data_IF_526439320438
#
_entry.id   IF_526439320438
#
_cell.length_a   1.000
_cell.length_b   1.000
_cell.length_c   1.000
_cell.angle_alpha   90.00
_cell.angle_beta   90.00
_cell.angle_gamma   90.00
#
_symmetry.space_group_name_H-M   'P 1'
#
loop_
_entity.id
_entity.type
_entity.pdbx_description
1 polymer ?
#
# COMPACT_ATOMS: atom_id res chain seq x y z
N UNK A 1 12.33 12.89 -17.75
CA UNK A 1 13.58 12.85 -17.82
C UNK A 1 14.16 12.42 -19.92
N UNK A 2 13.43 11.75 -20.44
CA UNK A 2 13.66 11.23 -21.92
C UNK A 2 13.34 12.29 -22.96
N UNK A 3 12.31 13.33 -22.18
CA UNK A 3 12.03 14.54 -23.08
C UNK A 3 13.36 15.36 -23.00
N UNK A 4 13.53 15.58 -22.06
CA UNK A 4 15.13 16.52 -21.89
C UNK A 4 15.94 16.37 -22.54
N UNK A 5 16.39 14.78 -22.57
CA UNK A 5 17.58 13.62 -23.25
C UNK A 5 17.29 14.23 -24.82
N UNK A 6 16.21 14.22 -25.17
CA UNK A 6 15.60 14.41 -26.82
C UNK A 6 16.18 15.44 -27.27
N UNK A 7 15.47 16.63 -26.47
CA UNK A 7 15.74 17.93 -26.70
C UNK A 7 17.16 18.00 -26.77
N UNK A 8 18.31 17.90 -25.51
CA UNK A 8 19.60 18.13 -25.67
C UNK A 8 20.46 17.49 -27.20
N UNK A 9 19.72 16.33 -27.61
CA UNK A 9 19.99 15.27 -28.76
C UNK A 9 20.05 16.33 -29.99
N UNK A 10 18.43 16.95 -30.25
CA UNK A 10 18.16 17.60 -30.96
C UNK A 10 18.73 19.16 -31.46
N UNK A 11 19.09 20.12 -30.18
CA UNK A 11 20.21 21.24 -30.02
C UNK A 11 21.23 20.82 -30.67
N UNK A 12 21.75 19.73 -30.29
CA UNK A 12 23.41 18.92 -30.42
C UNK A 12 23.26 18.45 -31.92
N UNK A 13 22.39 18.62 -32.50
CA UNK A 13 22.54 18.29 -33.94
C UNK A 13 22.39 19.23 -34.97
N UNK A 14 21.84 20.39 -34.75
CA UNK A 14 21.42 22.05 -35.10
C UNK A 14 22.67 22.35 -36.05
N UNK A 15 22.74 21.95 -37.59
CA UNK A 15 23.79 22.84 -38.50
C UNK A 15 24.80 21.62 -38.58
N UNK A 16 24.96 20.84 -37.99
CA UNK A 16 25.73 19.20 -38.41
C UNK A 16 24.70 18.53 -39.96
N UNK A 17 25.62 18.26 -40.66
CA UNK A 17 24.76 17.12 -41.97
C UNK A 17 24.84 15.78 -41.11
N UNK A 18 23.57 15.51 -41.31
CA UNK A 18 22.95 14.31 -40.65
C UNK A 18 23.45 13.17 -41.20
N UNK A 19 24.22 12.01 -40.33
CA UNK A 19 24.59 11.14 -41.03
C UNK A 19 23.75 9.86 -41.30
N UNK A 20 23.22 9.24 -42.46
CA UNK A 20 22.17 8.40 -41.94
C UNK A 20 22.02 7.33 -41.27
N UNK A 21 23.25 7.07 -40.44
CA UNK A 21 22.95 5.96 -39.45
C UNK A 21 22.84 6.34 -38.03
N UNK A 22 22.86 7.82 -37.86
CA UNK A 22 22.25 8.22 -36.81
C UNK A 22 20.67 8.85 -37.13
N UNK A 23 19.95 9.25 -38.28
CA UNK A 23 18.83 8.98 -38.79
C UNK A 23 18.07 7.43 -38.07
N UNK A 24 19.05 6.61 -38.64
CA UNK A 24 18.22 5.39 -38.37
C UNK A 24 18.25 5.25 -36.84
N UNK A 25 19.75 5.42 -35.96
CA UNK A 25 19.25 4.81 -34.91
C UNK A 25 18.12 5.87 -34.12
N UNK A 26 18.21 7.20 -34.13
CA UNK A 26 16.73 7.67 -33.60
C UNK A 26 15.13 7.19 -34.17
N UNK A 27 15.49 6.90 -35.41
CA UNK A 27 14.16 5.87 -35.92
C UNK A 27 13.85 4.77 -35.19
N UNK A 28 15.03 3.88 -34.92
CA UNK A 28 14.60 3.12 -34.90
C UNK A 28 13.95 2.69 -32.52
N UNK A 29 15.09 3.76 -31.94
CA UNK A 29 14.45 4.34 -30.94
C UNK A 29 12.88 4.67 -30.20
N UNK A 30 12.46 5.57 -31.38
CA UNK A 30 11.56 6.13 -31.77
C UNK A 30 10.60 5.44 -32.14
N UNK A 31 11.04 3.84 -32.54
CA UNK A 31 10.10 3.11 -33.22
C UNK A 31 9.44 1.81 -31.88
N UNK A 32 10.91 1.89 -31.37
CA UNK A 32 10.80 1.18 -29.88
C UNK A 32 10.16 1.53 -28.74
N UNK A 33 10.04 3.23 -28.70
CA UNK A 33 9.40 3.67 -27.61
C UNK A 33 8.33 4.11 -28.49
N UNK A 34 7.73 4.01 -29.61
CA UNK A 34 6.40 4.56 -30.03
C UNK A 34 5.35 3.34 -28.97
N UNK A 35 4.87 4.05 -28.09
CA UNK A 35 3.84 3.55 -26.94
C UNK A 35 2.97 2.19 -27.64
N UNK A 36 2.76 1.38 -27.60
CA UNK A 36 1.63 0.21 -28.10
C UNK A 36 0.54 0.95 -27.64
N UNK A 37 0.32 2.35 -27.29
CA UNK A 37 -1.16 2.67 -26.78
C UNK A 37 -2.38 2.18 -28.51
N UNK A 38 -2.87 1.77 -28.42
CA UNK A 38 -3.78 1.36 -29.64
C UNK A 38 -4.58 2.96 -29.79
N UNK A 39 -3.71 3.26 -30.99
CA UNK A 39 -5.08 4.72 -31.31
C UNK A 39 -5.95 4.74 -32.19
N UNK A 40 -6.77 3.09 -31.88
CA UNK A 40 -8.06 2.98 -32.00
C UNK A 40 -8.48 2.18 -31.28
N UNK A 41 -9.38 3.12 -30.47
CA UNK A 41 -10.25 2.92 -29.18
C UNK A 41 -10.82 1.96 -29.49
N UNK A 42 -12.13 0.79 -29.09
CA UNK A 42 -12.75 -0.01 -29.20
C UNK A 42 -13.97 0.81 -29.41
N UNK A 43 -14.78 0.51 -30.77
CA UNK A 43 -15.61 1.39 -31.31
C UNK A 43 -16.92 1.72 -30.17
N UNK A 44 -17.46 0.53 -29.03
CA UNK A 44 -18.07 0.92 -28.09
C UNK A 44 -17.61 1.99 -27.14
N UNK A 45 -16.36 1.95 -26.60
CA UNK A 45 -15.72 2.26 -25.61
C UNK A 45 -15.48 4.34 -26.38
N UNK A 46 -14.70 4.22 -27.77
CA UNK A 46 -14.80 5.75 -28.38
C UNK A 46 -16.21 6.49 -28.45
N UNK A 47 -17.41 6.09 -28.60
CA UNK A 47 -18.53 6.58 -28.16
C UNK A 47 -18.80 6.60 -26.66
N UNK A 48 -18.76 6.01 -25.78
CA UNK A 48 -18.86 6.79 -24.73
C UNK A 48 -17.75 7.82 -23.80
N UNK A 49 -16.37 7.53 -24.61
CA UNK A 49 -15.56 8.94 -24.75
C UNK A 49 -15.90 10.61 -25.38
N UNK A 50 -16.50 9.84 -25.92
CA UNK A 50 -16.97 11.33 -27.01
C UNK A 50 -18.48 12.12 -25.88
N UNK A 51 -19.44 11.28 -25.29
CA UNK A 51 -20.07 11.75 -25.00
C UNK A 51 -19.88 12.38 -23.43
N UNK A 52 -18.53 11.31 -22.42
CA UNK A 52 -18.44 12.09 -21.82
C UNK A 52 -17.48 13.28 -21.77
N UNK A 53 -16.71 13.32 -23.19
CA UNK A 53 -15.91 15.15 -23.21
C UNK A 53 -16.91 15.78 -23.53
N UNK A 54 -18.24 15.68 -24.54
CA UNK A 54 -19.16 16.86 -24.72
C UNK A 54 -19.83 17.26 -23.31
N UNK A 55 -20.04 16.63 -22.80
CA UNK A 55 -20.69 16.43 -21.31
C UNK A 55 -19.84 17.52 -20.51
N UNK A 56 -18.42 17.05 -20.57
CA UNK A 56 -17.52 17.66 -19.40
C UNK A 56 -17.59 19.13 -20.11
N UNK A 57 -17.22 19.57 -21.68
CA UNK A 57 -17.44 20.65 -22.16
C UNK A 57 -18.52 21.09 -21.93
N UNK A 58 -19.99 20.82 -21.76
CA UNK A 58 -20.71 21.49 -21.77
C UNK A 58 -20.80 21.62 -19.81
N UNK A 59 -20.17 21.18 -19.06
CA UNK A 59 -20.22 21.82 -18.05
C UNK A 59 -19.28 23.21 -17.65
N UNK A 60 -18.22 22.73 -18.07
CA UNK A 60 -16.90 23.82 -18.04
C UNK A 60 -17.75 25.09 -18.47
N UNK A 61 -18.39 24.78 -20.18
CA UNK A 61 -19.24 26.50 -20.85
C UNK A 61 -20.04 26.83 -19.62
N UNK A 62 -21.10 26.12 -19.03
CA UNK A 62 -22.28 26.81 -18.52
C UNK A 62 -21.47 27.27 -16.85
N UNK A 63 -20.74 26.64 -16.15
CA UNK A 63 -20.15 27.25 -14.83
C UNK A 63 -20.85 25.74 -13.87
N UNK A 64 -21.87 24.90 -14.34
CA UNK A 64 -22.29 24.34 -13.38
C UNK A 64 -21.68 23.84 -12.45
N UNK A 65 -21.79 23.87 -10.52
CA UNK A 65 -21.04 23.20 -9.45
C UNK A 65 -21.27 21.38 -9.85
N UNK A 66 -20.91 20.87 -10.61
CA UNK A 66 -21.48 19.58 -10.81
C UNK A 66 -20.61 18.19 -9.64
N UNK A 67 -21.64 17.82 -8.77
CA UNK A 67 -21.18 16.94 -7.92
C UNK A 67 -21.33 15.49 -8.75
N UNK A 68 -20.02 15.09 -9.37
CA UNK A 68 -20.17 13.92 -9.77
C UNK A 68 -20.62 12.83 -8.70
N UNK A 69 -20.39 12.34 -7.38
CA UNK A 69 -20.36 11.81 -6.74
C UNK A 69 -21.72 11.62 -6.20
N UNK A 70 -22.68 13.10 -5.86
CA UNK A 70 -23.86 12.78 -6.28
C UNK A 70 -25.00 11.93 -6.86
N UNK A 71 -24.37 12.52 -8.06
CA UNK A 71 -25.12 12.37 -9.32
C UNK A 71 -25.04 10.32 -9.43
N UNK A 72 -23.75 10.20 -9.18
CA UNK A 72 -23.38 8.77 -9.50
C UNK A 72 -23.98 7.43 -8.55
N UNK A 73 -23.88 8.44 -7.27
CA UNK A 73 -24.60 7.61 -6.20
C UNK A 73 -26.68 7.30 -6.52
N UNK A 74 -27.24 8.05 -7.09
CA UNK A 74 -28.18 8.30 -7.51
C UNK A 74 -28.66 7.38 -8.62
N UNK A 75 -27.49 7.91 -9.57
CA UNK A 75 -27.78 6.36 -10.89
C UNK A 75 -27.04 5.13 -10.42
N UNK A 76 -26.59 4.32 -9.42
CA UNK A 76 -26.47 2.95 -8.87
C UNK A 76 -27.73 2.74 -7.92
N UNK A 77 -28.13 3.59 -7.31
CA UNK A 77 -29.03 3.78 -6.52
C UNK A 77 -30.44 2.83 -7.67
N UNK A 78 -30.63 4.26 -8.50
CA UNK A 78 -31.74 3.58 -9.27
C UNK A 78 -31.69 2.34 -10.68
N UNK A 79 -30.46 2.22 -11.21
CA UNK A 79 -30.30 1.03 -11.53
C UNK A 79 -30.49 -0.46 -11.13
N UNK A 80 -30.36 -0.53 -9.66
CA UNK A 80 -30.56 -1.55 -8.61
C UNK A 80 -29.19 -2.49 -8.59
N UNK A 81 -28.47 -1.85 -9.00
CA UNK A 81 -26.93 -2.42 -8.94
C UNK A 81 -26.43 -2.45 -7.63
N UNK A 82 -26.77 -1.69 -6.54
CA UNK A 82 -26.18 -1.12 -5.13
C UNK A 82 -26.30 -2.82 -4.39
N UNK A 83 -27.51 -3.56 -4.65
CA UNK A 83 -28.15 -4.56 -3.59
C UNK A 83 -27.77 -5.64 -3.99
N UNK A 84 -27.81 -6.07 -5.59
CA UNK A 84 -27.94 -7.66 -5.78
C UNK A 84 -26.33 -7.80 -5.44
N UNK A 85 -25.42 -7.34 -6.07
CA UNK A 85 -23.79 -7.28 -6.15
C UNK A 85 -22.90 -7.26 -4.98
N UNK A 86 -23.92 -6.63 -4.34
CA UNK A 86 -22.94 -5.65 -3.34
C UNK A 86 -23.36 -6.78 -1.60
N UNK A 87 -24.49 -7.35 -1.65
CA UNK A 87 -25.20 -7.80 -0.58
C UNK A 87 -24.28 -9.70 -0.95
N UNK A 88 -24.10 -9.76 -2.04
CA UNK A 88 -23.35 -11.27 -2.53
C UNK A 88 -21.73 -11.02 -2.31
N UNK A 89 -21.32 -10.17 -2.34
CA UNK A 89 -19.83 -9.36 -1.87
C UNK A 89 -19.73 -9.69 -0.16
N UNK A 90 -20.21 -8.80 0.07
CA UNK A 90 -20.67 -8.48 1.58
C UNK A 90 -20.81 -9.75 2.49
N UNK A 91 -21.76 -10.53 2.06
CA UNK A 91 -22.46 -12.21 2.67
C UNK A 91 -20.81 -13.29 2.24
N UNK A 92 -20.18 -13.31 1.15
CA UNK A 92 -18.64 -13.61 1.23
C UNK A 92 -17.89 -13.21 2.14
N UNK A 93 -17.47 -11.74 2.05
CA UNK A 93 -16.36 -11.36 3.00
C UNK A 93 -16.75 -11.68 4.45
N UNK A 94 -18.07 -11.86 4.77
CA UNK A 94 -18.26 -11.79 6.53
C UNK A 94 -17.97 -13.15 6.39
N UNK A 95 -18.59 -14.25 5.85
CA UNK A 95 -18.38 -15.79 5.94
C UNK A 95 -17.34 -15.85 5.71
N UNK A 96 -16.21 -15.44 5.04
CA UNK A 96 -15.09 -15.66 5.02
C UNK A 96 -14.09 -14.96 6.59
N UNK A 97 -14.66 -14.00 6.88
CA UNK A 97 -14.17 -13.35 8.38
C UNK A 97 -14.33 -14.51 9.62
N UNK A 98 -15.75 -14.68 9.32
CA UNK A 98 -16.26 -16.00 10.19
C UNK A 98 -15.74 -17.22 10.24
N UNK A 99 -15.26 -17.54 9.39
CA UNK A 99 -14.34 -18.91 8.87
C UNK A 99 -12.89 -18.58 9.43
N UNK A 100 -12.40 -17.72 9.48
CA UNK A 100 -10.87 -16.76 9.88
C UNK A 100 -10.90 -17.06 11.36
N UNK A 101 -12.11 -16.62 12.05
CA UNK A 101 -12.31 -16.68 13.32
C UNK A 101 -12.39 -17.88 14.17
N UNK A 102 -12.93 -18.69 13.18
CA UNK A 102 -13.46 -20.33 13.83
C UNK A 102 -11.84 -20.77 13.69
N UNK A 103 -11.06 -20.91 12.69
CA UNK A 103 -10.06 -21.44 12.47
C UNK A 103 -8.87 -20.97 13.32
N UNK A 104 -8.76 -19.64 13.63
CA UNK A 104 -7.88 -19.06 14.72
C UNK A 104 -8.16 -19.21 15.81
N UNK A 105 -9.74 -19.29 16.26
CA UNK A 105 -9.65 -19.98 17.84
C UNK A 105 -9.14 -21.34 17.71
N UNK A 106 -9.58 -22.37 17.09
CA UNK A 106 -8.39 -23.77 16.64
C UNK A 106 -7.37 -23.92 16.60
N UNK A 107 -6.46 -22.79 16.00
CA UNK A 107 -5.27 -22.87 15.79
C UNK A 107 -4.32 -21.78 16.74
N UNK A 108 -4.93 -21.49 17.76
CA UNK A 108 -4.68 -20.95 19.02
C UNK A 108 -4.21 -21.32 19.76
N UNK A 109 -4.61 -22.68 20.49
CA UNK A 109 -3.78 -23.49 21.47
C UNK A 109 -2.62 -24.07 20.63
N UNK A 110 -2.62 -24.00 19.36
CA UNK A 110 -1.13 -24.89 18.96
C UNK A 110 -0.09 -23.35 18.60
N UNK A 111 -0.94 -22.38 18.36
CA UNK A 111 0.30 -20.82 18.47
C UNK A 111 0.78 -20.70 19.78
N UNK A 112 0.13 -21.31 20.66
CA UNK A 112 0.50 -20.92 22.21
C UNK A 112 1.65 -22.30 22.17
N UNK A 113 1.23 -23.44 22.05
CA UNK A 113 2.60 -24.25 22.56
C UNK A 113 3.76 -24.24 21.24
N UNK A 114 3.41 -23.29 20.46
CA UNK A 114 4.79 -23.31 19.30
C UNK A 114 5.24 -22.29 19.81
N UNK A 115 5.01 -21.11 20.79
CA UNK A 115 5.03 -20.23 21.42
C UNK A 115 6.00 -20.95 22.26
N UNK A 116 5.36 -21.75 23.53
CA UNK A 116 5.79 -22.36 24.65
C UNK A 116 7.03 -22.80 24.66
N UNK A 117 7.29 -23.46 22.99
CA UNK A 117 8.31 -24.65 22.67
C UNK A 117 9.06 -23.96 22.24
N UNK A 118 9.19 -23.16 21.33
CA UNK A 118 10.24 -22.10 21.10
C UNK A 118 11.05 -21.27 21.96
N UNK A 119 10.36 -20.89 23.32
CA UNK A 119 10.88 -20.32 24.47
C UNK A 119 11.31 -21.63 25.11
N UNK A 120 11.00 -22.54 25.45
CA UNK A 120 11.73 -23.37 26.02
C UNK A 120 13.38 -24.17 25.48
N UNK A 121 13.20 -23.91 24.13
CA UNK A 121 14.58 -24.67 23.24
C UNK A 121 15.62 -22.93 23.22
N UNK A 122 15.20 -22.17 22.87
CA UNK A 122 15.78 -21.20 23.69
C UNK A 122 16.05 -20.88 24.81
N UNK A 123 16.14 -21.58 25.96
CA UNK A 123 16.23 -21.35 27.40
C UNK A 123 16.96 -22.81 27.55
N UNK A 124 17.36 -23.64 27.30
CA UNK A 124 18.45 -24.63 27.06
C UNK A 124 19.47 -24.22 26.84
N UNK A 125 20.33 -22.80 26.41
CA UNK A 125 21.68 -22.58 26.21
C UNK A 125 21.51 -21.93 27.49
N UNK A 126 20.86 -21.46 28.50
CA UNK A 126 20.59 -20.48 29.55
C UNK A 126 20.60 -20.81 30.95
N UNK A 127 21.99 -21.38 31.34
CA UNK A 127 21.83 -22.09 32.81
C UNK A 127 21.73 -21.83 33.83
N UNK A 128 20.91 -22.55 34.44
CA UNK A 128 21.24 -22.90 36.82
C UNK A 128 21.13 -20.90 36.92
N UNK A 129 20.02 -20.92 37.45
CA UNK A 129 20.57 -20.57 39.20
C UNK A 129 18.80 -19.91 39.68
N UNK A 130 18.54 -20.96 40.92
CA UNK A 130 18.38 -20.29 41.89
C UNK A 130 16.75 -19.92 41.93
N UNK A 131 15.79 -20.58 42.63
CA UNK A 131 14.86 -20.20 43.95
C UNK A 131 13.79 -19.57 43.81
N UNK A 132 12.53 -20.30 44.05
CA UNK A 132 11.51 -20.13 44.76
C UNK A 132 10.73 -18.25 44.82
N UNK A 133 9.80 -17.80 44.07
CA UNK A 133 8.83 -16.80 44.39
C UNK A 133 9.25 -15.81 43.67
N UNK A 134 8.74 -15.69 41.84
CA UNK A 134 9.08 -14.39 40.73
C UNK A 134 8.73 -14.98 39.64
N UNK A 135 7.87 -15.89 39.17
CA UNK A 135 7.40 -16.16 37.68
C UNK A 135 6.20 -15.63 36.93
N UNK A 136 6.38 -14.16 37.19
CA UNK A 136 5.63 -12.71 36.47
C UNK A 136 6.59 -12.25 35.69
N UNK A 137 7.66 -12.18 35.58
CA UNK A 137 8.13 -10.61 35.24
C UNK A 137 9.22 -11.31 34.09
N UNK A 138 10.27 -12.93 34.08
CA UNK A 138 11.36 -12.77 33.80
C UNK A 138 11.17 -13.76 32.03
N UNK A 139 9.71 -14.50 32.18
CA UNK A 139 9.85 -15.43 31.21
C UNK A 139 8.99 -14.39 29.81
N UNK A 140 8.86 -12.87 30.00
CA UNK A 140 8.58 -12.22 29.35
C UNK A 140 9.54 -11.61 27.78
N UNK A 141 10.86 -11.59 28.36
CA UNK A 141 11.49 -10.59 27.63
C UNK A 141 11.69 -11.28 26.32
N UNK A 142 11.68 -12.94 25.49
CA UNK A 142 11.61 -13.09 24.15
C UNK A 142 10.34 -12.80 23.54
N UNK A 143 9.29 -12.98 24.17
CA UNK A 143 7.56 -12.80 23.76
C UNK A 143 7.35 -11.61 23.60
N UNK A 144 7.87 -10.58 24.46
CA UNK A 144 8.03 -9.07 24.36
C UNK A 144 8.74 -8.59 23.57
N UNK A 145 9.55 -9.49 23.22
CA UNK A 145 10.70 -8.99 21.64
C UNK A 145 9.63 -8.66 20.33
N UNK A 146 9.48 -10.18 20.28
CA UNK A 146 8.38 -10.52 19.38
C UNK A 146 7.46 -9.56 19.24
N UNK A 147 6.78 -9.31 20.42
CA UNK A 147 5.13 -8.80 20.32
C UNK A 147 5.59 -7.39 20.09
N UNK A 148 6.77 -6.78 20.99
CA UNK A 148 7.71 -5.20 20.84
C UNK A 148 7.90 -4.79 19.15
N UNK A 149 8.55 -6.07 18.55
CA UNK A 149 8.76 -5.61 17.05
C UNK A 149 7.94 -5.67 16.24
N UNK A 150 7.01 -6.30 17.02
CA UNK A 150 5.73 -5.90 15.30
C UNK A 150 4.84 -4.44 16.07
N UNK A 151 4.87 -4.14 17.19
CA UNK A 151 4.31 -2.82 17.41
C UNK A 151 4.73 -1.49 16.85
N UNK A 152 6.61 -1.99 17.55
CA UNK A 152 7.33 -0.61 16.83
C UNK A 152 7.19 -0.69 15.35
N UNK A 153 7.20 -2.14 14.49
CA UNK A 153 7.52 -1.63 13.02
C UNK A 153 5.63 -1.00 12.85
N UNK A 154 4.47 -1.64 12.97
CA UNK A 154 3.44 -1.15 12.84
C UNK A 154 2.98 0.58 12.82
N UNK A 155 3.64 1.14 14.02
CA UNK A 155 4.07 2.58 14.40
C UNK A 155 4.75 3.30 13.22
N UNK A 156 6.17 2.62 12.77
CA UNK A 156 6.75 3.20 11.97
C UNK A 156 6.19 3.12 10.73
N UNK A 157 5.80 2.48 10.43
CA UNK A 157 4.95 2.32 8.93
C UNK A 157 3.90 3.26 8.72
N UNK A 158 2.89 3.13 10.08
CA UNK A 158 1.75 4.19 9.98
C UNK A 158 2.24 5.67 10.16
N UNK A 159 3.14 6.18 10.48
CA UNK A 159 3.87 7.46 10.48
C UNK A 159 4.30 7.72 9.40
N UNK A 160 5.35 6.80 8.97
CA UNK A 160 5.28 7.00 7.14
C UNK A 160 4.67 7.72 6.48
N UNK A 161 3.82 6.77 6.54
CA UNK A 161 2.13 7.08 6.02
C UNK A 161 1.78 8.40 5.98
N UNK A 162 1.30 9.07 7.27
CA UNK A 162 1.05 10.06 8.15
C UNK A 162 1.77 11.12 7.42
N UNK A 163 3.51 11.44 7.64
CA UNK A 163 3.68 12.33 6.89
C UNK A 163 3.75 12.61 5.59
N UNK A 164 3.27 12.37 5.03
CA UNK A 164 2.59 12.91 3.30
C UNK A 164 1.77 13.25 3.90
N UNK A 165 0.54 13.48 4.48
CA UNK A 165 -0.57 14.09 4.91
C UNK A 165 -0.56 15.44 5.46
N UNK A 166 0.31 15.09 6.58
CA UNK A 166 0.30 16.04 7.71
C UNK A 166 1.67 15.83 8.40
N UNK A 167 2.76 16.46 8.49
CA UNK A 167 4.00 16.49 8.26
C UNK A 167 4.63 16.49 9.86
N UNK A 168 3.83 17.57 10.44
CA UNK A 168 3.77 17.59 12.24
C UNK A 168 3.62 16.25 12.65
N UNK A 169 1.80 15.75 12.41
CA UNK A 169 1.38 14.29 12.96
C UNK A 169 2.75 13.03 12.70
N UNK A 170 3.25 13.30 11.59
CA UNK A 170 4.48 12.35 11.10
C UNK A 170 5.60 12.30 11.78
N UNK A 171 5.88 13.61 12.62
CA UNK A 171 7.51 13.51 13.52
C UNK A 171 6.73 12.61 14.80
N UNK A 172 5.78 12.92 15.24
CA UNK A 172 4.55 12.74 16.49
C UNK A 172 4.78 11.43 16.73
N UNK A 173 4.46 10.85 15.65
CA UNK A 173 4.72 8.89 15.29
C UNK A 173 5.67 8.31 15.62
N UNK A 174 7.01 8.92 14.99
CA UNK A 174 7.71 8.98 14.21
C UNK A 174 8.71 9.31 16.41
N UNK A 175 8.72 10.08 17.07
CA UNK A 175 9.12 10.27 18.16
C UNK A 175 8.79 8.97 19.30
N UNK A 176 7.06 8.52 19.07
CA UNK A 176 6.70 7.84 19.61
C UNK A 176 7.22 6.13 19.66
N UNK A 177 7.40 5.91 18.08
CA UNK A 177 7.87 5.04 17.81
C UNK A 177 9.64 4.84 18.10
N UNK A 178 10.67 5.87 18.61
CA UNK A 178 11.79 5.56 19.00
C UNK A 178 11.80 5.58 20.55
N UNK A 179 10.40 6.39 21.30
CA UNK A 179 10.41 6.06 22.60
C UNK A 179 10.46 4.36 23.09
N UNK A 180 9.19 4.23 22.44
CA UNK A 180 9.06 2.45 22.69
C UNK A 180 10.00 1.20 21.97
N UNK A 181 11.02 1.81 21.36
CA UNK A 181 12.23 1.40 21.10
C UNK A 181 13.34 1.26 21.83
N UNK A 182 13.21 2.42 22.32
CA UNK A 182 13.91 3.13 23.47
C UNK A 182 13.35 2.01 25.33
N UNK A 183 12.22 2.05 25.22
CA UNK A 183 11.68 1.69 26.65
C UNK A 183 11.54 -0.01 26.29
N UNK A 184 12.01 -0.70 25.41
CA UNK A 184 11.94 -2.27 24.96
C UNK A 184 13.50 -2.35 25.02
N UNK A 185 14.50 -1.69 24.88
CA UNK A 185 15.88 -1.62 24.96
C UNK A 185 16.40 -1.77 26.76
N UNK A 186 15.72 -1.09 27.32
CA UNK A 186 16.22 -0.50 28.93
C UNK A 186 15.50 -1.52 29.30
N UNK A 187 14.63 -2.32 29.31
CA UNK A 187 13.66 -3.48 29.35
C UNK A 187 14.26 -4.44 29.41
N UNK A 188 15.13 -4.54 28.32
CA UNK A 188 16.30 -5.62 28.15
C UNK A 188 17.52 -5.86 29.00
N UNK A 189 17.40 -4.51 29.59
CA UNK A 189 18.91 -4.25 30.22
C UNK A 189 18.43 -4.79 31.95
N UNK A 190 17.39 -4.86 32.50
CA UNK A 190 16.89 -4.71 34.15
C UNK A 190 16.74 -6.41 34.08
#
# INVERSE_FOLDING_TARGET
>A
MIEKGIALAIEGMHGKKVDEMEVKALMELANRTMTRFPFRLPKQLALYMRMASLLEGIYLTLKVDFQFMRVLSSLLQEEGLIRDAYIEEVKSSIESIVRGLQDYIAVAPMLRDYLERSLMEGSSSSSSRSGRLGYRTRLSSSATLIAGSIVTSSLLISSAIIMESNPTLGQIGFAAAAMAIGVMLIARKI
#
